data_IF_014120862923
#
_entry.id   IF_014120862923
#
_cell.length_a   1.000
_cell.length_b   1.000
_cell.length_c   1.000
_cell.angle_alpha   90.00
_cell.angle_beta   90.00
_cell.angle_gamma   90.00
#
_symmetry.space_group_name_H-M   'P 1'
#
loop_
_entity.id
_entity.type
_entity.pdbx_description
1 polymer ?
#
# COMPACT_ATOMS: atom_id res chain seq x y z
N UNK A 1 -33.62 16.62 12.99
CA UNK A 1 -32.52 15.26 13.38
C UNK A 1 -31.67 16.18 13.52
N UNK A 2 -30.75 16.11 14.46
CA UNK A 2 -29.25 16.39 14.77
C UNK A 2 -28.27 15.93 14.33
N UNK A 3 -28.10 16.11 13.22
CA UNK A 3 -26.85 14.63 12.85
C UNK A 3 -25.72 14.97 13.36
N UNK A 4 -25.66 13.25 14.75
CA UNK A 4 -24.67 13.19 15.41
C UNK A 4 -23.54 12.62 14.62
N UNK A 5 -22.64 13.50 14.50
CA UNK A 5 -20.63 12.64 14.19
C UNK A 5 -21.07 12.11 15.00
N UNK A 6 -20.48 10.61 13.95
CA UNK A 6 -19.72 9.22 14.77
C UNK A 6 -18.42 10.43 16.18
N UNK A 7 -18.60 10.36 17.28
CA UNK A 7 -17.79 10.92 17.78
C UNK A 7 -16.50 9.58 17.93
N UNK A 8 -15.74 9.73 16.89
CA UNK A 8 -14.53 8.34 17.29
C UNK A 8 -13.91 8.73 18.37
N UNK A 9 -14.10 7.89 19.31
CA UNK A 9 -13.61 7.91 20.87
C UNK A 9 -12.04 7.27 20.96
N UNK A 10 -11.38 6.26 20.10
CA UNK A 10 -10.07 6.07 19.98
C UNK A 10 -9.55 7.26 19.38
N UNK A 11 -10.08 8.41 18.57
CA UNK A 11 -8.97 9.05 18.02
C UNK A 11 -8.06 10.27 19.14
N UNK A 12 -8.77 10.69 20.14
CA UNK A 12 -7.66 11.18 21.01
C UNK A 12 -6.51 9.98 21.58
N UNK A 13 -7.27 9.28 21.77
CA UNK A 13 -5.53 8.14 22.22
C UNK A 13 -4.61 7.79 21.09
N UNK A 14 -5.28 7.36 20.23
CA UNK A 14 -4.41 7.15 18.64
C UNK A 14 -3.71 8.69 18.51
N UNK A 15 -4.47 10.04 18.33
CA UNK A 15 -3.97 10.89 18.18
C UNK A 15 -2.60 11.26 19.27
N UNK A 16 -2.66 10.93 20.56
CA UNK A 16 -1.66 11.44 21.89
C UNK A 16 -0.20 10.22 21.21
N UNK A 17 -0.85 8.74 21.24
CA UNK A 17 0.32 7.93 20.69
C UNK A 17 1.16 8.55 19.67
N UNK A 18 1.03 8.98 18.57
CA UNK A 18 1.74 9.17 17.40
C UNK A 18 1.99 10.68 17.53
N UNK A 19 1.79 11.20 18.39
CA UNK A 19 1.87 13.06 18.92
C UNK A 19 3.88 12.03 19.80
N UNK A 20 3.74 11.12 20.31
CA UNK A 20 4.57 10.57 20.93
C UNK A 20 5.81 9.71 20.26
N UNK A 21 5.18 8.90 18.89
CA UNK A 21 5.73 8.00 18.65
C UNK A 21 5.68 8.32 16.99
N UNK A 22 5.70 9.53 16.06
CA UNK A 22 5.92 9.77 15.17
C UNK A 22 5.83 8.72 13.94
N UNK A 23 4.96 8.02 12.94
CA UNK A 23 5.13 7.35 12.56
C UNK A 23 4.98 7.22 11.15
N UNK A 24 5.74 6.49 9.91
CA UNK A 24 6.78 5.54 10.13
C UNK A 24 7.82 6.14 10.93
N UNK A 25 8.83 5.75 11.27
CA UNK A 25 10.23 6.06 11.87
C UNK A 25 11.29 6.20 10.76
N UNK A 26 10.74 6.35 9.62
CA UNK A 26 11.82 6.46 8.84
C UNK A 26 12.83 7.47 8.54
N UNK A 27 14.23 7.68 8.21
CA UNK A 27 15.05 8.80 8.67
C UNK A 27 14.17 10.07 7.66
N UNK A 28 14.96 11.25 8.07
CA UNK A 28 15.26 12.05 6.65
C UNK A 28 16.30 12.13 5.97
N UNK A 29 15.49 12.61 4.81
CA UNK A 29 17.12 12.78 4.00
C UNK A 29 16.51 13.78 2.67
N UNK A 30 17.98 14.43 2.38
CA UNK A 30 17.94 15.47 1.53
C UNK A 30 17.40 15.09 -0.10
N UNK A 31 16.66 15.43 -0.89
CA UNK A 31 16.48 15.29 -2.49
C UNK A 31 15.33 13.88 -2.25
N UNK A 32 14.78 13.45 -3.50
CA UNK A 32 13.57 12.56 -3.72
C UNK A 32 13.80 11.19 -2.84
N UNK A 33 12.71 10.65 -2.09
CA UNK A 33 12.62 9.34 -1.65
C UNK A 33 13.25 8.26 -2.62
N UNK A 34 14.33 7.39 -2.22
CA UNK A 34 15.00 6.01 -2.36
C UNK A 34 14.11 5.21 -3.05
N UNK A 35 14.26 4.82 -4.05
CA UNK A 35 13.18 3.55 -4.32
C UNK A 35 12.63 3.43 -4.60
N UNK A 36 11.50 2.16 -5.01
CA UNK A 36 10.62 2.36 -6.17
C UNK A 36 9.14 1.79 -5.65
N UNK A 37 8.39 2.54 -5.32
CA UNK A 37 6.75 1.57 -4.85
C UNK A 37 5.78 2.70 -6.10
N UNK A 38 5.42 2.22 -6.98
CA UNK A 38 4.38 1.79 -7.87
C UNK A 38 3.17 1.71 -7.83
N UNK A 39 2.73 1.55 -6.40
CA UNK A 39 1.41 1.52 -5.52
C UNK A 39 0.68 2.95 -5.18
N UNK A 40 2.10 4.30 -5.19
CA UNK A 40 2.30 5.37 -5.28
C UNK A 40 2.20 6.02 -6.33
N UNK A 41 2.56 5.83 -7.49
CA UNK A 41 2.26 6.05 -8.62
C UNK A 41 0.85 5.78 -9.71
N UNK A 42 -0.17 6.84 -9.97
CA UNK A 42 -1.59 6.95 -10.08
C UNK A 42 -1.33 5.77 -11.34
N UNK A 43 -0.73 6.59 -12.83
CA UNK A 43 -0.87 6.05 -13.86
C UNK A 43 -0.55 3.87 -13.67
N UNK A 44 0.35 3.89 -12.91
CA UNK A 44 0.64 2.66 -13.10
C UNK A 44 -0.07 1.42 -12.41
N UNK A 45 -0.67 2.11 -10.63
CA UNK A 45 -1.92 1.39 -10.44
C UNK A 45 -3.12 1.32 -11.60
N UNK A 46 -3.35 2.14 -12.14
CA UNK A 46 -4.67 2.37 -13.26
C UNK A 46 -3.94 1.53 -14.23
N UNK A 47 -3.19 1.23 -14.40
CA UNK A 47 -2.38 -0.30 -15.51
C UNK A 47 -2.18 -1.70 -14.91
N UNK A 48 -1.95 -1.24 -13.30
CA UNK A 48 -1.95 -2.79 -12.93
C UNK A 48 -3.47 -2.95 -12.90
N UNK A 49 -4.58 -2.21 -12.39
CA UNK A 49 -6.36 -2.44 -12.04
C UNK A 49 -6.65 -2.67 -13.11
N UNK A 50 -6.67 -1.46 -14.61
CA UNK A 50 -7.13 -1.77 -15.16
C UNK A 50 -6.82 -2.29 -16.61
N UNK A 51 -5.21 -2.93 -16.95
CA UNK A 51 -4.53 -3.40 -17.93
C UNK A 51 -3.96 -2.58 -18.52
N UNK A 52 -4.41 -1.01 -18.38
CA UNK A 52 -3.65 0.20 -19.16
C UNK A 52 -3.89 1.45 -18.56
N UNK A 53 -2.89 2.78 -18.62
CA UNK A 53 -3.54 3.76 -18.40
C UNK A 53 -4.30 4.84 -19.75
N UNK A 54 -4.36 5.97 -19.20
CA UNK A 54 -4.96 6.82 -19.59
C UNK A 54 -3.89 7.22 -20.97
N UNK A 55 -3.98 8.03 -22.03
CA UNK A 55 -2.95 8.32 -22.71
C UNK A 55 -2.76 9.90 -22.13
N UNK A 56 -1.74 10.90 -22.31
CA UNK A 56 -1.49 11.80 -22.01
C UNK A 56 -1.10 12.15 -20.46
N UNK A 57 -0.90 13.19 -19.81
CA UNK A 57 -0.24 13.28 -18.57
C UNK A 57 -1.65 14.11 -17.71
N UNK A 58 -2.63 12.93 -17.54
CA UNK A 58 -3.67 13.38 -16.39
C UNK A 58 -2.76 13.44 -15.04
N UNK A 59 -3.70 14.99 -14.29
CA UNK A 59 -2.88 15.43 -13.07
C UNK A 59 -4.01 15.41 -12.44
N UNK A 60 -3.67 13.88 -11.29
CA UNK A 60 -4.52 13.44 -10.55
C UNK A 60 -5.10 14.35 -9.25
N UNK A 61 -6.00 14.25 -8.79
CA UNK A 61 -6.27 14.62 -7.07
C UNK A 61 -5.84 13.52 -6.59
N UNK A 62 -5.24 13.45 -5.73
CA UNK A 62 -4.63 12.55 -4.61
C UNK A 62 -5.26 12.93 -3.21
N UNK A 63 -5.39 11.95 -2.42
CA UNK A 63 -5.26 12.19 -1.01
C UNK A 63 -4.62 10.87 -0.56
N UNK A 64 -3.80 11.40 0.35
CA UNK A 64 -2.58 10.46 1.32
C UNK A 64 -3.41 10.74 2.41
N UNK A 65 -4.69 9.24 3.27
CA UNK A 65 -5.52 9.62 4.29
C UNK A 65 -4.41 9.16 5.08
N UNK A 66 -4.17 9.79 6.35
CA UNK A 66 -3.50 9.05 7.40
C UNK A 66 -1.56 9.20 6.95
N UNK A 67 -1.54 10.31 6.86
CA UNK A 67 0.05 10.70 5.86
C UNK A 67 1.01 10.32 6.37
N UNK A 68 1.06 9.88 8.04
CA UNK A 68 1.94 10.04 9.58
C UNK A 68 2.71 10.94 8.84
N UNK A 69 3.90 10.56 8.91
CA UNK A 69 5.43 11.25 8.63
C UNK A 69 6.06 11.93 7.59
N UNK A 70 5.36 11.44 6.45
CA UNK A 70 5.03 11.84 4.87
C UNK A 70 5.64 10.95 4.09
N UNK A 71 5.82 9.65 4.46
CA UNK A 71 7.13 8.66 3.44
C UNK A 71 5.89 8.71 2.53
N UNK A 72 5.02 8.41 2.33
CA UNK A 72 3.59 7.63 1.66
C UNK A 72 3.59 9.20 0.58
N UNK A 73 3.44 10.26 1.48
CA UNK A 73 3.31 11.54 0.29
C UNK A 73 4.24 12.45 -0.43
N UNK A 74 5.70 12.13 0.16
CA UNK A 74 6.87 12.01 -0.60
C UNK A 74 6.83 11.67 -1.99
N UNK A 75 6.85 10.04 -1.75
CA UNK A 75 6.00 9.00 -2.94
C UNK A 75 5.39 10.06 -3.82
N UNK A 76 4.00 9.85 -3.11
CA UNK A 76 3.27 10.41 -4.12
C UNK A 76 3.36 11.77 -4.76
N UNK A 77 4.04 13.15 -3.99
CA UNK A 77 4.52 13.88 -4.87
C UNK A 77 5.21 13.68 -6.25
N UNK A 78 6.76 12.82 -5.65
CA UNK A 78 7.65 13.01 -6.64
C UNK A 78 7.05 11.62 -8.13
N UNK A 79 6.17 10.75 -7.32
CA UNK A 79 5.43 9.99 -9.00
C UNK A 79 4.52 10.25 -9.42
N UNK A 80 3.91 11.55 -9.21
CA UNK A 80 2.83 11.88 -9.93
C UNK A 80 2.71 13.17 -10.32
N UNK A 81 4.36 14.06 -10.85
CA UNK A 81 4.20 15.30 -11.35
C UNK A 81 3.11 16.34 -11.81
N UNK A 82 2.64 17.22 -11.33
CA UNK A 82 2.08 17.96 -11.49
C UNK A 82 0.35 17.72 -10.57
N UNK A 83 0.20 16.67 -9.77
CA UNK A 83 -0.85 16.26 -9.01
C UNK A 83 -0.99 17.33 -8.37
N UNK A 84 -2.64 17.80 -7.69
CA UNK A 84 -2.75 18.10 -6.62
C UNK A 84 -3.02 17.05 -5.48
N UNK A 85 -1.95 17.13 -4.17
CA UNK A 85 -1.98 16.49 -3.21
C UNK A 85 -2.39 17.06 -1.99
N UNK A 86 -3.03 16.26 -1.57
CA UNK A 86 -3.72 16.37 -0.11
C UNK A 86 -3.75 15.72 0.90
N UNK A 87 -2.45 15.74 1.72
CA UNK A 87 -2.11 14.98 2.70
C UNK A 87 -2.80 15.22 4.25
N UNK A 88 -3.42 14.17 4.94
CA UNK A 88 -3.98 14.58 6.03
C UNK A 88 -3.75 13.26 7.25
N UNK A 89 -3.76 14.20 8.28
CA UNK A 89 -3.06 13.37 9.50
C UNK A 89 -3.69 13.40 10.75
N UNK A 90 -4.47 13.09 11.92
CA UNK A 90 -4.74 13.51 13.27
C UNK A 90 -3.44 13.98 14.16
N UNK A 91 -2.47 13.83 14.03
CA UNK A 91 -1.33 13.66 14.63
C UNK A 91 -0.35 14.97 14.16
N UNK A 92 -0.46 16.00 15.23
CA UNK A 92 0.60 17.14 14.80
C UNK A 92 2.07 16.86 14.62
N UNK A 93 2.32 15.88 15.86
CA UNK A 93 3.96 15.82 15.67
C UNK A 93 4.49 14.58 14.59
N UNK A 94 3.53 14.03 14.36
CA UNK A 94 4.03 13.30 12.30
C UNK A 94 3.70 14.51 11.91
N UNK A 95 2.66 15.43 11.39
CA UNK A 95 2.52 16.72 10.63
C UNK A 95 4.08 17.37 10.59
N UNK A 96 4.57 17.27 11.88
CA UNK A 96 5.97 18.64 11.91
C UNK A 96 6.88 17.55 11.41
N UNK A 97 6.95 15.76 11.42
CA UNK A 97 8.29 15.65 10.71
C UNK A 97 7.84 14.99 9.11
N UNK A 98 6.64 15.10 8.59
CA UNK A 98 6.14 15.42 7.50
C UNK A 98 6.67 16.50 6.49
N UNK A 99 6.58 17.82 7.64
CA UNK A 99 6.50 19.08 6.81
C UNK A 99 8.14 19.04 6.34
N UNK A 100 8.91 18.60 7.60
CA UNK A 100 10.58 18.39 7.02
C UNK A 100 10.72 17.50 6.22
N UNK A 101 10.23 16.69 6.11
CA UNK A 101 9.97 15.71 4.93
C UNK A 101 10.15 16.16 3.42
N UNK A 102 9.31 16.79 3.36
CA UNK A 102 8.52 17.18 2.23
C UNK A 102 9.45 18.70 1.57
N UNK A 103 9.75 19.37 2.61
CA UNK A 103 10.57 20.48 2.12
C UNK A 103 12.18 19.84 1.97
N UNK A 104 12.63 18.85 2.73
CA UNK A 104 14.19 18.24 2.29
C UNK A 104 14.13 17.38 0.86
N UNK A 105 13.19 16.89 0.59
CA UNK A 105 12.98 16.02 -0.33
C UNK A 105 12.53 17.30 -1.40
N UNK A 106 12.40 18.34 -1.71
CA UNK A 106 11.37 19.08 -2.68
C UNK A 106 10.07 18.61 -3.09
N UNK A 107 9.48 17.92 -2.38
CA UNK A 107 8.05 17.49 -2.98
C UNK A 107 6.90 18.62 -3.55
N UNK A 108 7.12 19.20 -2.84
CA UNK A 108 6.07 20.43 -3.38
C UNK A 108 6.32 21.21 -4.59
N UNK A 109 7.47 21.08 -5.32
CA UNK A 109 8.14 21.79 -6.53
C UNK A 109 7.51 20.97 -7.58
N UNK A 110 7.11 19.46 -7.00
CA UNK A 110 7.18 18.58 -8.17
C UNK A 110 5.67 18.19 -8.45
N UNK A 111 4.68 18.98 -7.51
CA UNK A 111 2.93 18.99 -7.56
C UNK A 111 2.54 20.35 -7.85
N UNK A 112 1.45 20.51 -8.53
CA UNK A 112 0.91 21.82 -9.02
C UNK A 112 0.16 22.53 -7.20
N UNK A 113 -0.09 21.55 -6.35
CA UNK A 113 -0.55 21.95 -5.44
C UNK A 113 -0.50 20.66 -4.10
N UNK A 114 0.00 21.08 -3.12
CA UNK A 114 0.38 20.34 -1.55
C UNK A 114 0.32 20.78 -0.63
N UNK A 115 -1.09 20.31 0.10
CA UNK A 115 -2.24 20.30 1.54
C UNK A 115 -1.45 19.43 2.52
N UNK A 116 -1.21 20.20 3.12
CA UNK A 116 -1.00 19.46 4.58
C UNK A 116 -1.93 19.92 5.42
N UNK A 117 -2.65 18.85 6.47
CA UNK A 117 -3.84 19.37 7.28
C UNK A 117 -4.09 18.10 8.36
N UNK A 118 -4.01 19.11 9.36
CA UNK A 118 -4.51 18.00 10.69
C UNK A 118 -5.97 17.68 10.78
N UNK A 119 -6.31 16.65 10.18
CA UNK A 119 -7.56 16.13 9.58
C UNK A 119 -7.99 15.42 10.17
N UNK A 120 -9.39 14.41 10.75
CA UNK A 120 -9.91 13.45 10.86
C UNK A 120 -10.21 12.90 9.35
N UNK A 121 -10.28 11.45 9.01
CA UNK A 121 -10.56 11.13 8.27
C UNK A 121 -11.91 11.15 7.92
N UNK A 122 -12.88 10.78 9.01
CA UNK A 122 -14.41 10.80 9.00
C UNK A 122 -14.80 12.05 9.09
N UNK A 123 -14.17 13.20 8.61
CA UNK A 123 -14.34 14.67 8.25
C UNK A 123 -13.95 15.17 6.75
N UNK A 124 -14.23 13.91 5.67
CA UNK A 124 -13.67 14.62 4.92
C UNK A 124 -14.79 14.90 4.07
N UNK A 125 -15.87 15.72 4.37
CA UNK A 125 -17.50 15.47 3.42
C UNK A 125 -17.21 16.80 2.58
N UNK A 126 -16.90 17.73 2.50
CA UNK A 126 -16.63 18.95 1.81
C UNK A 126 -15.61 19.15 0.51
N UNK A 127 -14.78 17.96 0.46
CA UNK A 127 -13.51 18.07 -0.39
C UNK A 127 -14.35 17.84 -1.88
N UNK A 128 -13.29 18.16 -2.79
CA UNK A 128 -13.79 17.50 -4.22
C UNK A 128 -13.44 16.08 -3.95
N UNK A 129 -13.75 15.49 -5.23
CA UNK A 129 -13.25 14.19 -5.27
C UNK A 129 -12.01 13.93 -5.80
N UNK A 130 -11.73 12.90 -5.11
CA UNK A 130 -9.65 12.43 -5.37
C UNK A 130 -10.08 11.45 -6.17
N UNK A 131 -9.22 11.11 -7.57
CA UNK A 131 -8.80 10.44 -8.70
C UNK A 131 -8.54 9.02 -7.90
N UNK A 132 -7.43 9.34 -6.78
CA UNK A 132 -6.63 8.33 -6.10
C UNK A 132 -6.63 8.60 -4.52
N UNK A 133 -6.94 7.78 -3.59
CA UNK A 133 -6.83 7.65 -2.09
C UNK A 133 -5.81 6.83 -2.39
N UNK A 134 -4.85 6.87 -1.45
CA UNK A 134 -3.76 6.01 -0.52
C UNK A 134 -3.92 6.15 1.01
N UNK A 135 -4.31 5.19 1.63
CA UNK A 135 -4.48 5.16 3.08
C UNK A 135 -3.50 3.33 3.56
N UNK A 136 -2.58 3.22 3.85
CA UNK A 136 -1.72 2.75 4.07
C UNK A 136 -1.80 2.89 5.65
N UNK A 137 -1.72 1.85 6.30
CA UNK A 137 -2.03 1.19 7.56
C UNK A 137 -2.50 2.28 8.50
N UNK A 138 -3.55 2.78 8.50
CA UNK A 138 -4.91 3.81 8.83
C UNK A 138 -5.83 2.88 9.10
N UNK A 139 -6.89 2.70 8.44
CA UNK A 139 -8.40 2.34 9.22
C UNK A 139 -8.33 1.40 10.47
N UNK A 140 -7.52 0.62 10.41
CA UNK A 140 -7.48 -0.30 11.43
C UNK A 140 -6.98 -0.31 12.65
N UNK A 141 -6.81 0.80 12.70
CA UNK A 141 -6.58 1.99 14.17
C UNK A 141 -7.92 2.71 14.83
N UNK A 142 -8.67 2.62 13.49
CA UNK A 142 -9.86 3.26 14.25
C UNK A 142 -11.01 2.70 15.01
N UNK A 143 -11.91 3.70 15.69
CA UNK A 143 -12.43 2.58 16.81
C UNK A 143 -13.78 1.98 15.62
N UNK A 144 -14.09 2.37 14.62
CA UNK A 144 -14.96 2.48 13.74
C UNK A 144 -14.20 2.57 12.63
N UNK A 145 -13.84 1.57 11.81
CA UNK A 145 -12.91 1.04 10.55
C UNK A 145 -13.94 1.48 9.46
N UNK A 146 -15.36 1.13 9.26
CA UNK A 146 -16.54 1.22 8.32
C UNK A 146 -16.78 2.95 8.40
N UNK A 147 -16.77 3.32 9.24
CA UNK A 147 -17.06 4.66 9.13
C UNK A 147 -16.14 5.54 8.29
N UNK A 148 -14.75 4.85 8.86
CA UNK A 148 -13.20 5.61 7.94
C UNK A 148 -13.65 5.25 6.55
N UNK A 149 -13.75 4.45 6.17
CA UNK A 149 -13.77 3.83 4.73
C UNK A 149 -14.86 4.14 4.28
N UNK A 150 -16.39 4.38 4.93
CA UNK A 150 -17.60 4.99 3.90
C UNK A 150 -17.16 6.57 4.11
N UNK A 151 -16.33 7.36 4.77
CA UNK A 151 -15.73 8.92 4.12
C UNK A 151 -14.96 8.93 3.59
N UNK A 152 -13.79 7.81 3.03
CA UNK A 152 -13.11 7.83 1.79
C UNK A 152 -13.81 7.27 0.52
N UNK A 153 -14.60 6.68 0.61
CA UNK A 153 -15.64 6.00 -0.39
C UNK A 153 -16.25 7.57 -0.78
N UNK A 154 -16.64 8.50 0.08
CA UNK A 154 -17.60 9.14 -0.19
C UNK A 154 -16.66 10.33 -0.83
N UNK A 155 -15.37 10.34 -0.29
CA UNK A 155 -14.12 11.82 -0.95
C UNK A 155 -13.45 10.64 -2.52
N UNK A 156 -14.19 9.41 -2.72
CA UNK A 156 -13.38 9.31 -4.07
C UNK A 156 -13.95 9.84 -5.42
N UNK A 157 -13.58 9.70 -5.93
CA UNK A 157 -14.40 10.36 -7.90
C UNK A 157 -14.91 9.30 -7.97
N UNK A 158 -15.92 8.52 -8.89
CA UNK A 158 -16.64 7.88 -10.05
C UNK A 158 -15.17 7.82 -11.07
N UNK A 159 -14.89 6.48 -10.72
CA UNK A 159 -13.80 5.66 -11.22
C UNK A 159 -12.02 6.02 -10.67
N UNK A 160 -12.29 6.56 -9.68
CA UNK A 160 -11.16 6.94 -9.03
C UNK A 160 -10.91 5.63 -8.01
N UNK A 161 -9.46 5.39 -7.66
CA UNK A 161 -8.92 3.89 -7.05
C UNK A 161 -8.44 4.62 -5.37
N UNK A 162 -8.87 3.47 -4.43
CA UNK A 162 -8.55 3.40 -3.40
C UNK A 162 -7.48 2.53 -2.97
N UNK A 163 -6.56 3.01 -2.47
CA UNK A 163 -5.08 1.93 -2.11
C UNK A 163 -5.59 1.71 -0.34
N UNK A 164 -5.06 0.82 0.11
CA UNK A 164 -5.17 0.27 1.52
C UNK A 164 -4.21 -0.77 1.67
N UNK A 165 -3.94 -0.52 2.91
CA UNK A 165 -3.26 -1.54 3.37
C UNK A 165 -3.66 -1.92 5.16
N UNK A 166 -4.21 -3.21 5.43
CA UNK A 166 -5.09 -3.55 6.31
C UNK A 166 -4.28 -4.67 6.97
N UNK A 167 -4.18 -4.80 8.44
CA UNK A 167 -3.88 -6.28 9.20
C UNK A 167 -3.91 -7.50 8.85
N UNK A 168 -3.96 -8.62 9.05
CA UNK A 168 -4.17 -9.92 8.48
C UNK A 168 -4.01 -10.56 9.82
N UNK A 169 -4.94 -11.49 10.34
CA UNK A 169 -5.45 -12.24 11.72
C UNK A 169 -4.15 -13.23 11.41
N UNK A 170 -3.60 -13.62 10.53
CA UNK A 170 -3.39 -15.09 10.65
C UNK A 170 -1.46 -14.63 10.62
N UNK A 171 -0.81 -13.56 9.95
CA UNK A 171 0.13 -13.44 10.50
C UNK A 171 0.70 -12.59 11.00
N UNK A 172 -0.37 -12.16 11.75
CA UNK A 172 0.05 -11.40 13.46
C UNK A 172 -0.53 -11.85 14.68
N UNK A 173 -0.56 -13.24 14.81
CA UNK A 173 -0.97 -13.94 15.77
C UNK A 173 -0.02 -13.77 17.09
N UNK A 174 1.45 -14.24 16.62
CA UNK A 174 2.43 -13.54 17.67
C UNK A 174 2.81 -12.44 18.66
N UNK A 175 2.31 -11.00 17.95
CA UNK A 175 2.42 -9.80 17.32
C UNK A 175 0.92 -9.65 18.73
N UNK A 176 -0.27 -10.10 18.67
CA UNK A 176 -1.56 -10.27 19.39
C UNK A 176 -1.14 -10.36 21.03
N UNK A 177 -0.31 -11.58 20.79
CA UNK A 177 0.02 -12.54 21.93
C UNK A 177 1.18 -11.60 22.46
N UNK A 178 1.90 -11.09 21.89
CA UNK A 178 2.65 -10.23 22.75
C UNK A 178 2.03 -9.20 23.55
N UNK A 179 1.50 -8.41 22.45
CA UNK A 179 0.71 -7.31 22.87
C UNK A 179 -0.32 -7.46 24.33
N UNK A 180 -0.80 -8.54 24.11
CA UNK A 180 -1.44 -9.14 25.31
C UNK A 180 -1.01 -9.42 26.88
N UNK A 181 0.48 -9.90 26.40
CA UNK A 181 1.50 -10.35 27.16
C UNK A 181 1.84 -9.14 28.23
N UNK A 182 2.14 -8.19 27.06
CA UNK A 182 3.12 -6.50 27.31
C UNK A 182 1.15 -6.07 28.34
N UNK A 183 -0.01 -5.50 27.75
CA UNK A 183 -0.81 -5.16 28.63
C UNK A 183 -1.32 -5.99 30.03
N UNK A 184 -0.98 -7.46 29.82
CA UNK A 184 -1.31 -8.60 31.46
C UNK A 184 0.37 -7.81 32.60
N UNK A 185 1.07 -7.15 31.75
CA UNK A 185 2.35 -7.17 32.75
C UNK A 185 1.97 -5.44 32.97
N UNK A 186 0.94 -4.45 32.76
CA UNK A 186 0.62 -2.93 33.11
C UNK A 186 2.10 -2.32 32.33
N UNK A 187 2.56 -3.14 31.24
CA UNK A 187 3.20 -2.02 30.08
C UNK A 187 2.87 -1.52 29.50
N UNK A 188 2.61 -0.34 29.07
CA UNK A 188 1.76 0.24 27.57
C UNK A 188 3.02 1.39 27.17
N UNK A 189 2.40 2.57 26.99
CA UNK A 189 2.82 3.84 26.32
C UNK A 189 4.01 4.71 27.00
N UNK A 190 3.65 4.23 28.27
CA UNK A 190 4.76 5.54 29.49
C UNK A 190 6.25 5.38 29.51
N UNK A 191 6.63 5.63 30.37
CA UNK A 191 8.22 6.17 30.10
C UNK A 191 8.75 5.17 29.93
N UNK A 192 8.92 4.51 30.40
CA UNK A 192 9.83 2.77 30.37
C UNK A 192 8.85 1.94 29.43
N UNK A 193 8.06 1.79 29.07
CA UNK A 193 7.09 0.99 28.17
C UNK A 193 7.84 0.41 27.05
N UNK A 194 8.84 1.44 26.32
CA UNK A 194 9.45 0.80 24.82
C UNK A 194 10.57 -0.13 25.74
N UNK A 195 11.72 -0.05 26.57
CA UNK A 195 12.34 -0.34 27.45
C UNK A 195 11.72 -1.77 28.03
N UNK A 196 10.97 -1.82 28.83
CA UNK A 196 10.51 -3.03 29.39
C UNK A 196 9.81 -4.08 28.17
N UNK A 197 8.83 -3.16 27.11
CA UNK A 197 8.73 -4.15 25.50
C UNK A 197 10.11 -4.90 25.37
N UNK A 198 10.77 -4.12 24.70
CA UNK A 198 12.60 -4.81 24.28
C UNK A 198 12.44 -5.48 25.26
N UNK A 199 12.78 -5.80 26.45
CA UNK A 199 12.89 -6.55 27.25
C UNK A 199 12.39 -7.56 27.48
N UNK A 200 11.01 -8.01 27.45
CA UNK A 200 10.37 -9.19 27.51
C UNK A 200 11.16 -10.12 26.26
N UNK A 201 11.40 -9.52 24.99
CA UNK A 201 11.73 -10.32 24.32
C UNK A 201 13.42 -11.35 24.64
N UNK A 202 14.22 -10.10 25.25
CA UNK A 202 15.40 -10.27 26.65
C UNK A 202 15.05 -11.73 26.67
N UNK A 203 13.83 -11.66 28.13
CA UNK A 203 13.95 -12.21 28.67
C UNK A 203 13.26 -13.58 28.65
N UNK A 204 12.70 -13.92 27.47
CA UNK A 204 11.52 -15.12 27.23
C UNK A 204 12.96 -16.04 26.76
N UNK A 205 12.75 -17.56 27.06
CA UNK A 205 13.45 -18.49 26.69
C UNK A 205 13.82 -18.29 25.67
N UNK A 206 15.12 -18.52 24.12
CA UNK A 206 15.60 -18.70 22.96
C UNK A 206 14.79 -19.80 22.62
N UNK A 207 14.37 -20.63 22.58
CA UNK A 207 12.90 -21.48 21.89
C UNK A 207 11.78 -20.94 22.47
N UNK A 208 11.67 -19.90 23.02
CA UNK A 208 9.70 -19.32 22.79
C UNK A 208 9.50 -18.56 21.82
N UNK A 209 8.45 -19.49 21.44
CA UNK A 209 7.75 -19.02 19.85
C UNK A 209 7.93 -17.47 19.74
N UNK A 210 7.26 -16.64 20.53
CA UNK A 210 7.42 -15.03 20.54
C UNK A 210 8.60 -14.38 20.16
N UNK A 211 9.56 -15.01 21.15
CA UNK A 211 11.26 -13.92 21.10
C UNK A 211 11.69 -14.66 19.35
N UNK A 212 11.54 -16.10 18.91
CA UNK A 212 11.87 -16.20 17.83
C UNK A 212 11.16 -15.59 16.71
N UNK A 213 10.24 -15.39 16.52
CA UNK A 213 9.20 -14.49 15.56
C UNK A 213 9.80 -13.20 15.81
N UNK A 214 10.01 -12.92 16.89
CA UNK A 214 10.85 -11.51 16.41
C UNK A 214 11.75 -11.21 16.05
N UNK A 215 13.24 -12.24 16.48
CA UNK A 215 14.41 -11.86 15.95
C UNK A 215 14.25 -12.20 14.59
N UNK A 216 13.67 -13.24 13.93
CA UNK A 216 13.62 -13.50 12.86
C UNK A 216 12.91 -12.76 11.47
N UNK A 217 12.01 -12.26 12.15
CA UNK A 217 11.25 -11.46 11.03
C UNK A 217 10.72 -9.81 11.51
N UNK A 218 11.20 -9.30 12.64
CA UNK A 218 10.69 -8.17 13.41
C UNK A 218 12.08 -7.23 13.60
N UNK A 219 12.53 -7.60 13.90
CA UNK A 219 13.60 -7.20 14.72
C UNK A 219 14.39 -5.81 14.21
N UNK A 220 14.68 -6.22 12.72
CA UNK A 220 15.19 -4.95 11.98
C UNK A 220 14.05 -4.46 11.98
N UNK A 221 12.90 -4.13 11.48
CA UNK A 221 11.54 -3.13 11.59
C UNK A 221 11.27 -2.31 12.37
N UNK A 222 11.54 -3.20 13.84
CA UNK A 222 11.06 -2.41 14.94
C UNK A 222 12.53 -1.95 15.22
N UNK A 223 13.80 -2.05 14.80
CA UNK A 223 14.73 -1.16 15.33
C UNK A 223 14.80 -0.04 15.71
N UNK A 224 14.09 1.02 15.24
CA UNK A 224 13.08 2.26 15.66
C UNK A 224 12.10 2.25 16.61
N UNK A 225 11.95 3.21 17.37
CA UNK A 225 11.26 3.01 18.64
C UNK A 225 10.11 3.50 18.04
N UNK A 226 9.94 4.05 17.63
CA UNK A 226 8.64 4.28 16.83
C UNK A 226 7.40 3.27 15.92
N UNK A 227 8.58 2.05 15.10
CA UNK A 227 7.91 1.05 14.89
C UNK A 227 7.84 0.17 15.58
N UNK A 228 9.08 0.07 16.97
CA UNK A 228 8.34 -0.46 17.73
C UNK A 228 7.20 -0.80 18.57
N UNK A 229 7.18 1.09 18.57
CA UNK A 229 5.76 0.99 19.61
C UNK A 229 4.43 0.92 18.93
N UNK A 230 4.83 1.08 17.60
CA UNK A 230 3.77 1.18 16.52
C UNK A 230 2.85 -0.75 16.74
N UNK A 231 4.10 -1.18 16.86
CA UNK A 231 3.81 -3.03 16.20
C UNK A 231 3.33 -3.63 17.93
N UNK A 232 4.03 -3.16 19.05
CA UNK A 232 3.40 -4.03 20.45
C UNK A 232 3.02 -2.92 21.29
N UNK A 233 3.19 -1.67 20.90
CA UNK A 233 2.44 -0.62 22.39
C UNK A 233 1.19 -0.01 21.93
N UNK A 234 0.95 -0.36 20.54
CA UNK A 234 -0.12 0.59 19.92
C UNK A 234 -1.64 0.38 20.56
N UNK A 235 -2.02 1.54 21.16
CA UNK A 235 -3.47 1.31 22.13
C UNK A 235 -4.73 0.72 21.23
N UNK A 236 -4.84 0.45 20.08
CA UNK A 236 -6.00 0.25 19.02
C UNK A 236 -5.79 -0.12 17.94
N UNK A 237 -5.96 -1.54 17.66
CA UNK A 237 -6.23 -2.49 16.31
C UNK A 237 -6.71 -3.33 15.82
N UNK A 238 -7.11 -3.39 14.51
CA UNK A 238 -8.52 -4.39 14.17
C UNK A 238 -7.53 -5.17 13.11
N UNK A 239 -7.56 -5.76 12.92
CA UNK A 239 -7.16 -7.45 12.25
C UNK A 239 -7.97 -7.96 11.40
N UNK A 240 -8.05 -8.65 10.34
CA UNK A 240 -8.95 -8.81 9.12
C UNK A 240 -8.46 -10.45 8.71
N UNK A 241 -9.63 -11.14 8.53
CA UNK A 241 -9.20 -12.23 7.74
C UNK A 241 -9.73 -12.21 5.87
N UNK A 242 -9.47 -13.10 5.53
CA UNK A 242 -10.53 -12.28 3.67
C UNK A 242 -11.63 -12.44 3.79
N UNK A 243 -12.10 -13.03 4.56
CA UNK A 243 -14.03 -12.82 4.49
C UNK A 243 -14.44 -11.65 5.03
N UNK A 244 -14.04 -10.99 5.79
CA UNK A 244 -14.12 -10.26 6.82
C UNK A 244 -13.34 -8.69 5.75
N UNK A 245 -12.16 -8.72 5.23
CA UNK A 245 -12.10 -7.76 4.61
C UNK A 245 -13.24 -7.31 3.67
N UNK A 246 -13.23 -8.83 2.62
CA UNK A 246 -14.24 -8.67 1.54
C UNK A 246 -15.88 -7.63 2.06
N UNK A 247 -16.19 -8.36 3.21
CA UNK A 247 -17.14 -7.76 3.97
C UNK A 247 -16.96 -6.27 4.16
N UNK A 248 -16.15 -6.19 5.09
CA UNK A 248 -15.47 -4.81 4.79
C UNK A 248 -16.00 -3.61 3.56
N UNK A 249 -15.34 -3.87 2.62
CA UNK A 249 -15.12 -3.71 1.77
C UNK A 249 -16.81 -3.07 0.98
N UNK A 250 -17.36 -3.89 0.96
CA UNK A 250 -18.83 -4.25 0.67
C UNK A 250 -19.86 -3.39 1.42
N UNK A 251 -19.05 -2.91 3.31
CA UNK A 251 -20.12 -2.19 3.73
C UNK A 251 -19.92 -0.43 3.65
N UNK A 252 -19.54 -0.07 2.64
CA UNK A 252 -19.00 1.25 1.96
C UNK A 252 -19.55 1.41 0.62
N UNK A 253 -19.83 0.38 -0.06
CA UNK A 253 -20.89 0.02 -1.53
C UNK A 253 -19.68 0.21 -2.09
N UNK A 254 -17.99 -0.69 -1.90
CA UNK A 254 -17.46 -0.28 -2.84
C UNK A 254 -16.68 -1.55 -3.08
N UNK A 255 -16.16 -2.00 -4.20
CA UNK A 255 -15.49 -3.17 -5.09
C UNK A 255 -14.64 -3.58 -4.86
N UNK A 256 -14.07 -4.84 -4.91
CA UNK A 256 -12.19 -5.18 -4.53
C UNK A 256 -12.12 -5.04 -5.94
N UNK A 257 -11.02 -4.33 -6.53
CA UNK A 257 -10.37 -4.32 -7.64
C UNK A 257 -8.78 -5.31 -7.89
N UNK A 258 -8.52 -5.80 -7.14
CA UNK A 258 -7.70 -6.83 -6.84
C UNK A 258 -6.55 -6.12 -5.68
N UNK A 259 -5.54 -7.60 -5.28
CA UNK A 259 -4.04 -6.97 -4.57
C UNK A 259 -3.10 -6.47 -5.18
N UNK A 260 -2.25 -5.57 -4.48
CA UNK A 260 -1.40 -5.40 -5.03
C UNK A 260 -0.36 -6.22 -5.17
N UNK A 261 -0.19 -7.14 -4.60
CA UNK A 261 0.86 -8.63 -5.29
C UNK A 261 -0.42 -9.83 -5.19
N UNK A 262 -0.62 -9.91 -6.22
CA UNK A 262 -2.05 -10.69 -6.71
C UNK A 262 -1.07 -12.82 -7.00
N UNK A 263 0.50 -12.27 -6.86
CA UNK A 263 0.92 -13.35 -6.85
C UNK A 263 0.99 -14.03 -5.46
N UNK A 264 0.92 -13.06 -4.43
CA UNK A 264 0.97 -13.60 -2.90
C UNK A 264 0.02 -14.54 -2.99
N UNK A 265 -1.39 -14.11 -3.76
CA UNK A 265 -2.74 -15.11 -3.40
C UNK A 265 -2.87 -16.25 -4.33
N UNK A 266 -1.99 -16.31 -5.27
CA UNK A 266 -1.64 -17.93 -6.34
C UNK A 266 -1.41 -19.01 -5.39
N UNK A 267 -2.43 -19.73 -5.62
CA UNK A 267 -2.61 -21.00 -4.90
C UNK A 267 -0.78 -22.40 -5.79
N UNK A 268 -0.58 -21.78 -6.67
CA UNK A 268 0.56 -22.75 -7.52
C UNK A 268 1.67 -22.10 -6.44
N UNK A 269 2.01 -20.99 -5.78
CA UNK A 269 3.27 -20.54 -4.95
C UNK A 269 3.19 -21.60 -3.38
N UNK A 270 2.07 -22.67 -3.15
CA UNK A 270 2.17 -23.31 -2.10
C UNK A 270 1.86 -24.84 -2.40
N UNK A 271 0.91 -25.02 -3.91
CA UNK A 271 0.44 -26.33 -4.23
C UNK A 271 0.98 -26.76 -5.67
N UNK A 272 0.91 -27.99 -5.85
CA UNK A 272 1.52 -28.51 -7.22
C UNK A 272 0.92 -29.71 -6.78
N UNK A 273 0.68 -30.46 -8.14
CA UNK A 273 0.38 -31.74 -9.30
C UNK A 273 -1.83 -31.60 -8.68
N UNK A 274 -2.38 -32.21 -8.28
CA UNK A 274 -3.51 -32.89 -8.33
C UNK A 274 -4.22 -31.73 -7.07
N UNK A 275 -3.47 -31.31 -6.30
CA UNK A 275 -4.20 -30.80 -5.15
C UNK A 275 -3.90 -29.08 -5.85
N UNK A 276 -2.86 -28.63 -6.63
CA UNK A 276 -2.91 -27.70 -7.47
C UNK A 276 -4.24 -27.51 -8.80
N UNK A 277 -4.50 -28.22 -9.20
CA UNK A 277 -5.18 -28.90 -10.01
C UNK A 277 -6.60 -28.57 -9.62
N UNK A 278 -7.30 -28.77 -8.13
CA UNK A 278 -8.51 -28.48 -7.52
C UNK A 278 -7.93 -27.39 -6.91
N UNK A 279 -7.19 -27.19 -6.41
CA UNK A 279 -7.32 -25.35 -6.07
C UNK A 279 -7.56 -24.51 -7.21
N UNK A 280 -7.37 -24.33 -8.30
CA UNK A 280 -7.46 -23.27 -9.70
C UNK A 280 -8.98 -24.00 -10.27
N UNK A 281 -9.29 -24.64 -10.01
CA UNK A 281 -10.74 -24.75 -10.43
C UNK A 281 -11.47 -24.25 -9.68
N UNK A 282 -11.15 -23.81 -8.36
CA UNK A 282 -12.24 -23.03 -7.68
C UNK A 282 -12.37 -21.46 -7.68
N UNK A 283 -13.34 -20.85 -7.45
CA UNK A 283 -13.55 -19.59 -7.82
C UNK A 283 -12.27 -18.85 -7.23
N UNK A 284 -11.80 -17.41 -7.86
CA UNK A 284 -11.37 -16.87 -7.19
C UNK A 284 -11.15 -16.35 -6.05
N UNK A 285 -12.13 -16.04 -4.76
CA UNK A 285 -11.90 -15.42 -3.50
C UNK A 285 -11.85 -16.99 -2.49
N UNK A 286 -12.28 -17.95 -3.35
CA UNK A 286 -12.05 -19.25 -2.38
C UNK A 286 -10.34 -20.22 -2.63
N UNK A 287 -9.66 -19.58 -3.68
CA UNK A 287 -8.52 -19.52 -4.19
C UNK A 287 -7.70 -18.89 -3.14
N UNK A 288 -8.14 -17.30 -2.63
CA UNK A 288 -7.43 -16.57 -1.70
C UNK A 288 -7.62 -17.03 -0.41
N UNK A 289 -9.09 -17.61 -0.25
CA UNK A 289 -9.55 -18.06 1.57
C UNK A 289 -8.14 -19.23 1.65
N UNK A 290 -8.28 -20.06 0.54
CA UNK A 290 -7.46 -21.57 0.41
C UNK A 290 -5.62 -20.88 0.50
N UNK A 291 -5.45 -19.94 0.43
CA UNK A 291 -3.83 -19.61 0.48
C UNK A 291 -3.55 -18.69 1.98
N UNK A 292 -5.03 -18.11 2.27
CA UNK A 292 -4.79 -17.49 3.37
C UNK A 292 -4.68 -18.72 4.74
N UNK A 293 -5.49 -19.81 4.67
CA UNK A 293 -5.38 -20.69 5.12
C UNK A 293 -3.98 -22.04 5.20
N UNK A 294 -3.03 -21.46 3.93
CA UNK A 294 -2.13 -22.51 4.32
C UNK A 294 -0.94 -21.79 4.32
N UNK A 295 -0.81 -20.45 4.44
CA UNK A 295 0.30 -19.29 4.01
C UNK A 295 0.02 -18.31 5.82
N UNK A 296 -0.05 -18.63 6.75
CA UNK A 296 -0.04 -17.92 8.01
C UNK A 296 0.99 -17.02 8.47
N UNK A 297 2.16 -16.43 7.33
CA UNK A 297 2.93 -15.58 7.56
C UNK A 297 2.10 -14.15 6.54
N UNK A 298 1.04 -14.19 6.23
CA UNK A 298 0.35 -13.31 5.74
C UNK A 298 -0.12 -12.23 6.50
N UNK A 299 1.02 -11.38 6.89
CA UNK A 299 0.33 -10.37 8.28
C UNK A 299 -0.42 -8.95 7.38
N UNK A 300 -0.99 -8.78 6.38
CA UNK A 300 -1.40 -7.52 5.85
C UNK A 300 -2.22 -8.09 4.54
N UNK A 301 -2.89 -7.51 4.53
CA UNK A 301 -3.56 -6.82 3.19
C UNK A 301 -3.13 -6.06 2.48
N UNK A 302 -2.73 -5.55 1.41
CA UNK A 302 -2.52 -4.68 0.25
C UNK A 302 -3.52 -4.65 -1.05
N UNK A 303 -4.49 -3.99 -1.34
CA UNK A 303 -5.64 -3.99 -2.10
C UNK A 303 -5.84 -3.17 -2.41
N UNK A 304 -6.75 -2.68 -3.90
CA UNK A 304 -7.60 -1.77 -4.29
C UNK A 304 -8.85 -1.65 -4.17
N UNK A 305 -9.55 -0.44 -4.06
CA UNK A 305 -11.26 -1.14 -4.37
C UNK A 305 -11.19 0.43 -5.30
N UNK A 306 -12.50 0.47 -5.63
CA UNK A 306 -13.28 0.86 -6.64
C UNK A 306 -14.77 1.46 -6.51
N UNK A 307 -15.63 2.33 -6.69
CA UNK A 307 -17.12 2.57 -6.42
C UNK A 307 -17.87 1.64 -7.68
N UNK A 308 -17.21 1.06 -8.42
CA UNK A 308 -17.95 0.52 -9.78
C UNK A 308 -16.84 -0.98 -9.97
N UNK A 309 -17.37 -2.42 -10.36
CA UNK A 309 -16.37 -3.75 -10.62
C UNK A 309 -15.87 -3.05 -11.91
N UNK A 310 -14.48 -3.55 -11.51
CA UNK A 310 -13.24 -3.46 -12.56
C UNK A 310 -13.53 -4.16 -13.50
N UNK A 311 -13.26 -4.12 -14.38
CA UNK A 311 -12.61 -4.66 -15.86
C UNK A 311 -11.93 -5.03 -16.77
N UNK A 312 -10.77 -5.22 -16.15
CA UNK A 312 -9.42 -5.46 -16.52
C UNK A 312 -9.52 -5.59 -18.14
N UNK A 313 -9.01 -4.83 -19.01
CA UNK A 313 -8.78 -4.82 -20.26
C UNK A 313 -7.56 -6.31 -20.39
N UNK A 314 -8.12 -6.89 -21.26
CA UNK A 314 -7.30 -7.99 -22.06
C UNK A 314 -6.85 -7.86 -23.14
N UNK A 315 -5.67 -8.27 -23.71
CA UNK A 315 -4.99 -7.62 -25.18
C UNK A 315 -4.51 -9.14 -25.63
N UNK A 316 -4.96 -9.17 -26.80
CA UNK A 316 -4.77 -9.74 -27.78
C UNK A 316 -3.16 -9.26 -28.39
N UNK A 317 -2.58 -10.05 -28.96
CA UNK A 317 -1.35 -10.47 -29.58
C UNK A 317 -1.10 -8.74 -31.00
N UNK A 318 -2.44 -9.29 -31.97
CA UNK A 318 -2.74 -7.98 -32.02
C UNK A 318 -2.66 -6.46 -31.98
N UNK A 319 -3.72 -6.48 -30.66
CA UNK A 319 -3.52 -5.38 -29.86
C UNK A 319 -2.57 -5.14 -29.03
N UNK A 320 -1.45 -5.89 -28.63
CA UNK A 320 -0.48 -5.51 -27.70
C UNK A 320 0.75 -4.74 -29.17
N UNK A 321 0.40 -5.48 -29.98
CA UNK A 321 1.38 -5.31 -31.57
C UNK A 321 0.85 -3.61 -31.96
N UNK A 322 -0.43 -3.66 -32.02
CA UNK A 322 -1.35 -1.75 -32.07
C UNK A 322 -0.93 -0.88 -30.96
N UNK A 323 -1.19 -1.53 -29.94
CA UNK A 323 -0.84 -0.35 -28.64
C UNK A 323 0.61 0.49 -28.32
N UNK A 324 0.11 1.58 -27.87
CA UNK A 324 1.45 2.53 -27.58
C UNK A 324 1.21 2.41 -25.98
N UNK A 325 2.74 2.34 -25.33
CA UNK A 325 3.34 2.13 -24.39
C UNK A 325 3.90 3.39 -24.33
N UNK A 326 3.95 3.64 -22.69
CA UNK A 326 4.90 4.77 -22.03
C UNK A 326 5.86 3.79 -20.67
N UNK A 327 7.25 4.40 -20.84
CA UNK A 327 8.14 3.60 -19.89
C UNK A 327 7.03 3.83 -18.36
N UNK A 328 7.40 2.56 -17.31
CA UNK A 328 6.97 2.63 -16.08
C UNK A 328 7.73 3.89 -15.57
N UNK A 329 7.11 4.89 -14.49
CA UNK A 329 7.83 5.83 -14.02
C UNK A 329 8.57 5.48 -12.45
N UNK A 330 8.65 4.52 -12.18
CA UNK A 330 8.76 3.73 -10.86
C UNK A 330 10.09 2.18 -11.01
N UNK A 331 10.70 2.53 -12.54
CA UNK A 331 11.66 1.86 -12.78
C UNK A 331 13.06 2.18 -11.78
N UNK A 332 13.65 1.18 -11.32
CA UNK A 332 14.73 1.76 -10.23
C UNK A 332 16.05 0.24 -10.46
N UNK A 333 16.75 0.46 -10.87
CA UNK A 333 18.15 -0.26 -10.52
C UNK A 333 18.43 -0.43 -12.15
N UNK A 334 18.22 0.51 -12.98
CA UNK A 334 18.41 0.22 -14.47
C UNK A 334 19.73 0.77 -14.77
N UNK A 335 20.57 0.48 -15.65
CA UNK A 335 20.25 -0.75 -16.24
C UNK A 335 20.45 -2.15 -16.01
N UNK A 336 20.93 -2.35 -15.04
CA UNK A 336 21.15 -3.33 -14.15
C UNK A 336 21.67 -3.59 -12.80
N UNK A 337 21.05 -4.04 -11.32
CA UNK A 337 19.72 -4.99 -12.08
C UNK A 337 18.99 -4.26 -11.90
N UNK A 338 17.91 -4.05 -13.09
CA UNK A 338 16.35 -3.87 -12.78
C UNK A 338 15.69 -4.66 -11.19
N UNK A 339 14.78 -3.88 -10.93
CA UNK A 339 13.83 -4.33 -9.75
C UNK A 339 12.42 -4.11 -10.41
N UNK A 340 12.11 -5.44 -9.91
CA UNK A 340 10.52 -5.96 -10.13
C UNK A 340 9.49 -5.20 -9.66
N UNK A 341 8.31 -5.36 -9.43
CA UNK A 341 7.33 -5.04 -8.81
C UNK A 341 7.46 -5.40 -7.04
N UNK A 342 8.54 -5.87 -6.66
CA UNK A 342 8.27 -6.83 -5.64
C UNK A 342 9.73 -6.16 -4.59
N UNK A 343 10.35 -5.10 -5.40
CA UNK A 343 11.60 -4.71 -5.44
C UNK A 343 13.20 -6.23 -4.78
N UNK A 344 13.07 -7.43 -6.13
CA UNK A 344 13.56 -7.43 -6.26
C UNK A 344 14.41 -7.88 -7.80
N UNK A 345 15.26 -8.40 -7.79
CA UNK A 345 16.49 -8.03 -8.84
C UNK A 345 15.32 -9.10 -10.02
N UNK A 346 15.48 -8.47 -11.43
CA UNK A 346 14.44 -9.33 -12.09
C UNK A 346 15.62 -9.83 -13.49
N UNK A 347 15.55 -10.55 -13.98
CA UNK A 347 16.53 -11.07 -15.25
C UNK A 347 15.58 -10.76 -16.81
N UNK A 348 15.91 -10.04 -17.58
CA UNK A 348 15.16 -9.69 -19.19
C UNK A 348 16.19 -9.97 -19.57
N UNK A 349 15.85 -10.74 -20.91
CA UNK A 349 16.21 -10.76 -22.36
C UNK A 349 17.20 -9.24 -22.58
N UNK A 350 18.25 -9.36 -23.24
CA UNK A 350 18.95 -8.85 -24.34
C UNK A 350 18.24 -7.76 -25.63
N UNK A 351 16.70 -8.64 -25.80
CA UNK A 351 15.90 -7.95 -26.35
C UNK A 351 15.27 -7.26 -25.85
N UNK A 352 14.51 -7.92 -24.34
CA UNK A 352 13.89 -6.96 -23.89
C UNK A 352 14.21 -5.91 -23.42
N UNK A 353 15.53 -6.06 -23.12
CA UNK A 353 16.21 -4.44 -22.62
C UNK A 353 16.07 -3.53 -23.96
N UNK A 354 16.77 -4.03 -24.95
CA UNK A 354 16.36 -3.38 -25.71
C UNK A 354 15.03 -2.45 -26.36
N UNK A 355 14.24 -3.44 -25.77
CA UNK A 355 12.69 -3.27 -26.40
C UNK A 355 12.71 -1.93 -24.90
N UNK A 356 13.00 -2.15 -23.70
CA UNK A 356 12.72 -1.11 -22.30
C UNK A 356 13.15 0.54 -23.32
N UNK A 357 14.86 0.25 -23.33
CA UNK A 357 15.46 1.20 -23.94
C UNK A 357 14.76 2.24 -24.84
N UNK A 358 13.40 1.64 -25.81
CA UNK A 358 13.20 2.24 -27.12
C UNK A 358 11.79 2.74 -26.20
N UNK A 359 11.50 2.41 -25.80
CA UNK A 359 9.85 3.18 -24.84
C UNK A 359 10.47 4.04 -23.98
N UNK A 360 9.81 4.73 -24.29
CA UNK A 360 10.33 6.50 -23.43
C UNK A 360 9.08 6.90 -21.88
N UNK A 361 9.35 7.62 -21.80
CA UNK A 361 8.09 8.30 -21.08
C UNK A 361 7.10 9.02 -21.62
N UNK A 362 7.35 9.15 -22.98
CA UNK A 362 6.09 9.68 -24.38
C UNK A 362 5.98 8.66 -24.71
N UNK A 363 4.48 8.89 -24.83
CA UNK A 363 3.39 7.52 -26.40
C UNK A 363 4.59 7.22 -27.12
N UNK A 364 4.76 5.52 -26.75
CA UNK A 364 5.81 5.02 -27.88
C UNK A 364 5.50 3.89 -28.80
N UNK A 365 4.99 3.55 -30.03
CA UNK A 365 3.87 2.90 -30.46
C UNK A 365 3.97 3.28 -31.83
N UNK A 366 3.21 2.29 -32.59
CA UNK A 366 2.68 0.62 -32.43
C UNK A 366 4.23 -0.12 -32.17
N UNK A 367 3.76 -1.11 -30.88
CA UNK A 367 5.47 -1.55 -30.37
C UNK A 367 5.06 -2.91 -31.07
N UNK A 368 4.23 -2.97 -32.78
CA UNK A 368 4.86 -4.20 -33.44
C UNK A 368 5.85 -3.94 -34.14
N UNK A 369 5.79 -2.48 -34.52
CA UNK A 369 7.37 -1.97 -35.16
C UNK A 369 8.53 -2.18 -34.01
N UNK A 370 8.51 -2.24 -33.22
CA UNK A 370 9.58 -2.33 -32.14
C UNK A 370 9.95 -3.82 -31.78
N UNK A 371 8.95 -4.64 -31.64
CA UNK A 371 9.11 -6.16 -31.02
C UNK A 371 7.88 -7.33 -31.22
N UNK A 372 7.77 -8.15 -31.55
CA UNK A 372 6.80 -9.34 -31.44
C UNK A 372 5.98 -8.59 -30.34
N UNK A 373 5.06 -9.15 -30.12
CA UNK A 373 3.87 -9.56 -29.07
C UNK A 373 4.26 -10.29 -27.99
N UNK A 374 4.86 -11.31 -28.02
CA UNK A 374 5.45 -11.99 -26.77
C UNK A 374 6.69 -11.52 -25.80
N UNK A 375 7.07 -10.39 -26.80
CA UNK A 375 8.31 -9.89 -26.08
C UNK A 375 7.55 -8.44 -25.70
N UNK A 376 6.68 -7.87 -25.77
CA UNK A 376 5.74 -6.81 -25.48
C UNK A 376 5.27 -7.58 -24.22
N UNK A 377 4.36 -8.33 -24.34
CA UNK A 377 3.66 -9.36 -23.44
C UNK A 377 4.90 -9.20 -21.88
N UNK A 378 5.96 -9.63 -22.15
CA UNK A 378 7.16 -9.89 -20.75
C UNK A 378 7.46 -9.11 -20.22
N UNK A 379 7.18 -7.59 -20.70
CA UNK A 379 7.76 -6.23 -20.31
C UNK A 379 6.20 -5.54 -19.53
N UNK A 380 5.23 -6.17 -19.77
CA UNK A 380 3.97 -5.95 -19.64
C UNK A 380 3.76 -6.62 -17.88
N UNK A 381 3.67 -8.07 -18.09
CA UNK A 381 3.24 -8.55 -17.22
C UNK A 381 4.47 -8.04 -16.33
N UNK A 382 5.30 -7.76 -16.56
CA UNK A 382 6.80 -7.56 -15.54
C UNK A 382 6.70 -6.16 -14.90
N UNK A 383 5.40 -5.37 -15.80
CA UNK A 383 5.33 -3.67 -15.16
C UNK A 383 6.29 -3.21 -15.54
N UNK A 384 7.06 -3.39 -16.59
CA UNK A 384 8.16 -2.30 -17.19
C UNK A 384 7.86 -1.69 -18.13
N UNK A 385 7.30 -1.68 -18.81
CA UNK A 385 6.13 -0.70 -19.41
C UNK A 385 4.75 -0.77 -19.08
N UNK A 386 3.82 0.20 -19.78
CA UNK A 386 2.68 0.08 -19.36
C UNK A 386 1.59 0.87 -20.71
N UNK A 387 0.51 0.06 -21.02
CA UNK A 387 -0.10 0.34 -22.12
C UNK A 387 -0.83 1.09 -22.06
N UNK A 388 -0.95 2.29 -23.29
CA UNK A 388 -2.23 3.06 -23.10
C UNK A 388 -3.62 2.70 -23.85
N UNK A 389 -4.59 3.02 -23.19
CA UNK A 389 -5.81 2.72 -23.66
C UNK A 389 -7.57 4.08 -23.81
#
# INVERSE_FOLDING_TARGET
MVDVRPSDAATPVVSAFYDRFPFPGDPLQDGPPPGYNWRWCHRSVLAAVHGCCPAGTAQPRILDAGCGTGVSTDYLCHLNPGADVVAVDISDGALTVARERLQRSGAAEQVSSLRQERRSLLDLGDEQPFDYINSVGVLHHLDQPEAGLRSLAGALAPGGLLHLFLYADAGRWEIHRTQRALTLLDVGTEADGLRLGRALFETLPETNRLRRHHEQRWAVDCAPDANFADMYLHPQETSYNLERLLSFAASAGLHFAGFSNPEVWDPARLLTGELLERAQALPPEQQWALVEQLDPDISHFEFFLSKQPVQRRTWSDADLEAATAVRQPCLWGEPDPILGRNMEPIQITAEAKALLAAVTDSATGPLGQLAPAPLIRELVDRQLILLQG
#
